data_IF_848286171481
#
_entry.id   IF_848286171481
#
_cell.length_a   1.000
_cell.length_b   1.000
_cell.length_c   1.000
_cell.angle_alpha   90.00
_cell.angle_beta   90.00
_cell.angle_gamma   90.00
#
_symmetry.space_group_name_H-M   'P 1'
#
loop_
_entity.id
_entity.type
_entity.pdbx_description
1 polymer ?
#
# COMPACT_ATOMS: atom_id res chain seq x y z
N UNK A 1 -9.98 -8.56 -4.95
CA UNK A 1 -10.87 -8.33 -3.98
C UNK A 1 -12.04 -8.50 -4.46
N UNK A 2 -13.40 -9.10 -4.07
CA UNK A 2 -14.70 -9.09 -4.96
C UNK A 2 -15.97 -8.13 -4.45
N UNK A 3 -15.59 -7.17 -3.72
CA UNK A 3 -16.45 -6.16 -3.72
C UNK A 3 -16.67 -5.26 -5.06
N UNK A 4 -17.38 -4.85 -5.63
CA UNK A 4 -17.42 -4.19 -6.70
C UNK A 4 -17.11 -2.83 -6.74
N UNK A 5 -17.35 -1.78 -5.55
CA UNK A 5 -17.17 -0.64 -5.82
C UNK A 5 -15.56 -0.35 -5.32
N UNK A 6 -15.01 -1.64 -4.76
CA UNK A 6 -13.26 -1.14 -4.75
C UNK A 6 -12.79 -1.64 -5.77
N UNK A 7 -13.03 -2.75 -6.72
CA UNK A 7 -12.98 -2.59 -8.03
C UNK A 7 -12.91 -1.61 -9.09
N UNK A 8 -14.06 -0.67 -9.04
CA UNK A 8 -14.24 0.45 -9.81
C UNK A 8 -13.34 1.10 -9.34
N UNK A 9 -13.66 1.77 -7.92
CA UNK A 9 -12.40 2.56 -7.73
C UNK A 9 -11.10 2.13 -8.19
N UNK A 10 -10.48 1.10 -7.95
CA UNK A 10 -9.19 0.78 -8.65
C UNK A 10 -9.18 0.83 -9.91
N UNK A 11 -10.45 0.44 -10.78
CA UNK A 11 -9.51 0.34 -12.22
C UNK A 11 -9.85 1.52 -12.77
N UNK A 12 -10.78 2.90 -12.10
CA UNK A 12 -10.44 4.09 -12.71
C UNK A 12 -9.30 5.02 -11.94
N UNK A 13 -8.45 4.11 -10.72
CA UNK A 13 -7.15 4.84 -10.71
C UNK A 13 -6.11 4.35 -11.43
N UNK A 14 -6.31 3.14 -11.73
CA UNK A 14 -5.33 2.68 -13.33
C UNK A 14 -5.51 2.95 -14.40
N UNK A 15 -6.74 3.38 -14.75
CA UNK A 15 -6.89 4.09 -16.50
C UNK A 15 -6.60 5.39 -16.15
N UNK A 16 -6.10 6.06 -15.27
CA UNK A 16 -5.66 7.52 -15.73
C UNK A 16 -5.90 8.29 -14.58
N UNK A 17 -6.80 8.40 -13.54
CA UNK A 17 -7.14 9.51 -12.72
C UNK A 17 -6.34 10.01 -11.67
N UNK A 18 -5.32 9.88 -11.79
CA UNK A 18 -3.85 10.34 -11.23
C UNK A 18 -2.81 9.50 -11.52
N UNK A 19 -1.73 9.51 -10.80
CA UNK A 19 -0.18 8.65 -11.73
C UNK A 19 -0.31 7.43 -11.60
N UNK A 20 -0.02 7.10 -12.60
CA UNK A 20 -0.36 5.33 -13.16
C UNK A 20 0.42 4.33 -11.78
N UNK A 21 1.22 4.79 -10.98
CA UNK A 21 2.05 4.34 -9.81
C UNK A 21 1.28 4.21 -8.40
N UNK A 22 0.35 5.73 -8.40
CA UNK A 22 -0.70 5.41 -7.68
C UNK A 22 -1.33 3.93 -7.33
N UNK A 23 -1.81 3.81 -8.77
CA UNK A 23 -3.41 3.18 -8.01
C UNK A 23 -2.83 1.42 -7.95
N UNK A 24 -1.91 1.03 -8.93
CA UNK A 24 -0.99 -0.29 -8.56
C UNK A 24 -0.53 -0.56 -7.11
N UNK A 25 0.24 0.24 -6.56
CA UNK A 25 0.97 0.81 -5.35
C UNK A 25 -0.35 0.22 -4.25
N UNK A 26 -1.09 1.31 -4.04
CA UNK A 26 -2.19 1.27 -3.22
C UNK A 26 -3.00 0.38 -3.10
N UNK A 27 -3.71 -0.41 -4.17
CA UNK A 27 -4.26 -1.41 -4.13
C UNK A 27 -3.11 -2.53 -4.11
N UNK A 28 -2.45 -2.62 -4.17
CA UNK A 28 -1.46 -4.53 -4.10
C UNK A 28 -1.10 -3.83 -2.48
N UNK A 29 -0.46 -2.73 -1.77
CA UNK A 29 -0.30 -2.47 -0.39
C UNK A 29 -1.59 -2.74 0.72
N UNK A 30 -3.01 -2.46 0.03
CA UNK A 30 -3.83 -2.39 1.05
C UNK A 30 -4.60 -3.87 0.62
N UNK A 31 -4.16 -4.59 -0.30
CA UNK A 31 -4.53 -5.90 -0.05
C UNK A 31 -3.35 -7.03 0.71
N UNK A 32 -2.42 -6.26 0.57
CA UNK A 32 -1.24 -7.22 1.41
C UNK A 32 -1.55 -6.40 2.84
N UNK A 33 -1.62 -5.34 3.47
CA UNK A 33 -1.73 -5.20 4.83
C UNK A 33 -2.97 -6.13 5.62
N UNK A 34 -4.08 -5.67 4.97
CA UNK A 34 -5.53 -6.49 5.57
C UNK A 34 -5.24 -8.07 5.26
N UNK A 35 -4.71 -8.47 3.96
CA UNK A 35 -4.68 -10.13 4.00
C UNK A 35 -3.70 -10.36 5.28
N UNK A 36 -2.94 -9.50 5.83
CA UNK A 36 -1.75 -10.04 6.51
C UNK A 36 -2.25 -9.72 7.81
N UNK A 37 -2.84 -8.80 8.39
CA UNK A 37 -3.51 -8.98 9.65
C UNK A 37 -4.90 -9.50 9.63
N UNK A 38 -5.61 -10.01 8.58
CA UNK A 38 -6.35 -11.46 8.77
C UNK A 38 -5.50 -12.60 9.45
N UNK A 39 -4.30 -12.72 9.01
CA UNK A 39 -3.35 -14.12 9.86
C UNK A 39 -3.60 -13.87 10.87
N UNK A 40 -3.76 -12.70 11.69
CA UNK A 40 -3.08 -12.42 12.74
C UNK A 40 -4.21 -11.91 13.98
N UNK A 41 -5.22 -13.09 14.20
CA UNK A 41 -5.96 -12.93 15.43
C UNK A 41 -6.16 -11.99 16.48
N UNK A 42 -4.80 -12.01 17.05
CA UNK A 42 -4.59 -11.63 18.29
C UNK A 42 -2.85 -10.75 18.20
N UNK A 43 -2.87 -9.28 18.26
CA UNK A 43 -1.63 -8.61 18.10
C UNK A 43 -1.82 -7.34 19.05
N UNK A 44 -0.66 -6.82 19.65
CA UNK A 44 -1.05 -5.30 20.43
C UNK A 44 -0.98 -4.58 19.55
N UNK A 45 0.29 -4.43 18.69
CA UNK A 45 0.75 -3.53 17.44
C UNK A 45 1.33 -3.86 16.46
N UNK A 46 1.47 -3.08 15.85
CA UNK A 46 2.15 -3.58 14.20
C UNK A 46 3.55 -4.22 14.16
N UNK A 47 3.92 -4.10 15.31
CA UNK A 47 5.26 -4.32 15.04
C UNK A 47 5.76 -5.79 15.81
N UNK A 48 4.44 -6.51 15.95
CA UNK A 48 4.64 -8.12 16.21
C UNK A 48 4.29 -8.98 14.79
N UNK A 49 3.40 -7.85 13.69
CA UNK A 49 2.95 -8.75 12.71
C UNK A 49 3.83 -8.88 11.60
N UNK A 50 4.07 -9.94 11.39
CA UNK A 50 4.81 -10.57 10.81
C UNK A 50 4.80 -11.21 9.66
N UNK A 51 5.62 -11.73 8.13
CA UNK A 51 5.52 -12.95 7.45
C UNK A 51 6.89 -13.43 6.98
N UNK A 52 7.04 -14.75 6.34
CA UNK A 52 8.19 -15.42 5.79
C UNK A 52 7.51 -16.06 4.62
N UNK A 53 8.37 -16.48 3.48
CA UNK A 53 8.02 -16.90 2.73
C UNK A 53 7.03 -18.66 2.59
N UNK A 54 7.78 -19.60 3.93
CA UNK A 54 7.08 -20.56 3.94
C UNK A 54 5.54 -19.65 4.54
N UNK A 55 5.50 -19.27 5.57
CA UNK A 55 4.21 -18.75 6.53
C UNK A 55 3.37 -18.45 5.15
N UNK A 56 3.36 -17.33 3.92
CA UNK A 56 2.73 -16.84 2.81
C UNK A 56 2.29 -18.24 2.05
N UNK A 57 2.99 -18.79 1.91
CA UNK A 57 3.14 -19.75 1.24
C UNK A 57 2.24 -21.18 1.50
N UNK A 58 2.03 -21.34 2.89
CA UNK A 58 2.13 -22.48 3.41
C UNK A 58 0.56 -23.04 3.13
N UNK A 59 -0.22 -23.19 2.79
CA UNK A 59 -1.62 -22.94 2.27
C UNK A 59 -2.13 -22.86 0.51
N UNK A 60 -1.38 -21.94 0.28
CA UNK A 60 -1.77 -21.94 -1.20
C UNK A 60 -1.17 -20.47 -1.31
N UNK A 61 -0.08 -20.61 -2.67
CA UNK A 61 0.58 -19.16 -2.80
C UNK A 61 -0.86 -17.71 -3.51
N UNK A 62 -0.53 -17.02 -2.09
CA UNK A 62 -1.61 -15.70 -2.22
C UNK A 62 -1.53 -14.51 -2.53
N UNK A 63 -2.14 -13.42 -1.60
CA UNK A 63 -2.11 -12.19 -2.30
C UNK A 63 -0.50 -11.35 -1.67
N UNK A 64 -0.80 -11.99 -0.40
CA UNK A 64 1.03 -11.73 0.39
C UNK A 64 2.52 -12.25 -0.54
N UNK A 65 2.09 -13.57 -0.74
CA UNK A 65 3.34 -13.90 -1.71
C UNK A 65 3.34 -13.21 -3.02
N UNK A 66 2.34 -12.40 -4.06
CA UNK A 66 2.56 -11.65 -5.04
C UNK A 66 2.71 -10.25 -4.84
N UNK A 67 2.15 -9.80 -3.73
CA UNK A 67 3.34 -8.20 -3.16
C UNK A 67 4.41 -8.58 -3.18
N UNK A 68 5.31 -9.30 -2.55
CA UNK A 68 6.42 -9.69 -1.83
C UNK A 68 7.42 -9.95 -2.72
N UNK A 69 6.88 -10.60 -3.55
CA UNK A 69 7.82 -11.22 -4.83
C UNK A 69 7.87 -9.73 -5.71
N UNK A 70 6.79 -9.55 -6.03
CA UNK A 70 6.86 -8.30 -6.92
C UNK A 70 7.44 -7.06 -6.61
N UNK A 71 7.30 -6.81 -5.39
CA UNK A 71 8.16 -5.52 -4.45
C UNK A 71 9.73 -5.90 -4.86
N UNK A 72 10.29 -7.19 -4.95
CA UNK A 72 11.71 -7.60 -4.65
C UNK A 72 12.15 -7.68 -6.08
N UNK A 73 11.39 -8.09 -7.23
CA UNK A 73 11.76 -8.05 -8.45
C UNK A 73 11.84 -6.62 -9.56
N UNK A 74 10.75 -5.58 -8.85
CA UNK A 74 10.39 -4.33 -9.19
C UNK A 74 11.57 -3.67 -8.53
N UNK A 75 12.24 -3.32 -8.03
CA UNK A 75 13.16 -2.91 -7.22
C UNK A 75 14.31 -2.20 -8.44
N UNK A 76 13.93 -1.01 -9.20
CA UNK A 76 14.52 0.07 -9.73
C UNK A 76 15.60 1.03 -9.04
N UNK A 77 16.87 0.26 -9.16
CA UNK A 77 18.13 0.97 -8.47
C UNK A 77 18.35 0.32 -7.50
N UNK A 78 17.82 -0.79 -6.84
CA UNK A 78 18.10 -1.35 -5.79
C UNK A 78 17.82 -0.92 -4.51
N UNK A 79 16.91 -0.02 -4.55
CA UNK A 79 16.59 0.60 -3.49
C UNK A 79 15.08 0.00 -3.26
N UNK A 80 14.68 -0.72 -2.59
CA UNK A 80 13.15 -0.77 -2.18
C UNK A 80 12.31 -0.26 -1.35
N UNK A 81 12.24 1.34 -1.88
CA UNK A 81 12.11 2.42 -0.78
C UNK A 81 10.96 3.40 -2.29
N UNK A 82 9.78 3.31 -1.60
CA UNK A 82 9.03 4.20 -2.36
C UNK A 82 8.13 5.16 -1.79
N UNK A 83 8.52 6.23 -1.98
CA UNK A 83 8.10 7.65 -1.41
C UNK A 83 6.68 8.09 -1.78
N UNK A 84 6.11 8.72 -0.23
CA UNK A 84 4.24 9.21 -0.46
C UNK A 84 4.39 10.07 0.36
N UNK A 85 3.72 11.13 0.22
CA UNK A 85 3.27 12.09 1.38
C UNK A 85 1.59 11.77 1.49
N UNK A 86 1.07 11.96 2.64
CA UNK A 86 -0.28 12.16 3.11
C UNK A 86 -0.29 13.65 3.53
N UNK A 87 -2.14 14.31 2.87
CA UNK A 87 -2.21 15.79 3.19
C UNK A 87 -3.42 15.62 4.12
N UNK A 88 -3.50 16.36 5.66
CA UNK A 88 -4.36 15.91 6.34
C UNK A 88 -5.36 18.01 6.58
N UNK A 89 -5.94 18.10 5.64
CA UNK A 89 -6.57 19.14 5.35
C UNK A 89 -6.75 20.16 6.47
N UNK A 90 -7.48 19.31 7.42
CA UNK A 90 -7.83 20.14 8.97
C UNK A 90 -6.56 20.39 9.52
N UNK A 91 -5.65 19.57 9.75
CA UNK A 91 -4.23 20.08 10.48
C UNK A 91 -3.27 21.01 9.62
N UNK A 92 -3.27 21.50 8.45
CA UNK A 92 -2.34 21.99 7.19
C UNK A 92 -1.36 20.76 7.36
N UNK A 93 -1.29 19.68 7.46
CA UNK A 93 -0.08 19.08 7.70
C UNK A 93 0.34 18.03 7.08
N UNK A 94 1.31 18.21 5.85
CA UNK A 94 1.99 17.09 5.13
C UNK A 94 3.15 16.26 5.73
N UNK A 95 2.44 14.96 5.98
CA UNK A 95 3.36 13.73 6.39
C UNK A 95 4.10 13.14 5.12
N UNK A 96 5.54 12.79 5.01
CA UNK A 96 6.45 12.17 4.08
C UNK A 96 5.99 10.79 4.83
N UNK A 97 6.35 9.78 3.77
CA UNK A 97 6.56 8.35 4.45
C UNK A 97 6.94 7.92 3.47
N UNK A 98 7.42 6.81 3.66
CA UNK A 98 8.51 5.47 2.83
C UNK A 98 7.48 4.14 2.92
N UNK A 99 7.49 3.04 1.83
CA UNK A 99 6.72 1.74 1.59
C UNK A 99 8.28 1.00 1.43
N UNK A 100 9.13 0.45 2.35
CA UNK A 100 9.91 -0.43 2.23
C UNK A 100 10.06 -1.70 2.13
N UNK A 101 10.47 -2.03 0.66
CA UNK A 101 10.53 -3.48 0.57
C UNK A 101 11.24 -4.72 0.61
N UNK A 102 11.40 -5.69 1.54
CA UNK A 102 12.41 -6.24 2.53
C UNK A 102 13.82 -6.36 1.07
N UNK A 103 14.60 -6.30 1.61
CA UNK A 103 15.82 -7.33 0.56
C UNK A 103 15.57 -8.65 0.11
N UNK A 104 15.65 -9.03 0.84
CA UNK A 104 14.87 -11.09 0.63
C UNK A 104 14.03 -11.33 1.02
N UNK A 105 13.41 -12.20 0.27
CA UNK A 105 11.89 -12.76 0.60
C UNK A 105 12.52 -14.15 0.85
N UNK A 106 12.44 -14.93 2.03
CA UNK A 106 13.15 -16.04 2.20
C UNK A 106 12.52 -16.38 3.35
N UNK A 107 12.60 -17.48 4.04
CA UNK A 107 12.11 -18.02 5.23
C UNK A 107 12.40 -17.14 7.44
N UNK A 108 13.55 -15.81 6.55
CA UNK A 108 13.54 -14.32 7.15
C UNK A 108 12.16 -13.77 7.56
N UNK A 109 11.84 -13.55 9.00
CA UNK A 109 10.82 -12.70 9.04
C UNK A 109 10.88 -11.31 8.91
N UNK A 110 10.05 -10.87 8.14
CA UNK A 110 9.85 -9.80 7.52
C UNK A 110 8.95 -8.58 8.46
N UNK A 111 8.75 -7.96 9.30
CA UNK A 111 7.87 -7.36 10.14
C UNK A 111 7.13 -6.29 9.46
N UNK A 112 5.95 -6.05 9.55
CA UNK A 112 4.76 -4.74 9.21
C UNK A 112 5.30 -4.08 9.44
N UNK A 113 5.99 -3.33 10.24
CA UNK A 113 6.47 -2.22 10.81
C UNK A 113 7.61 -1.57 9.61
N UNK A 114 8.48 -2.55 9.47
CA UNK A 114 9.69 -2.35 8.91
C UNK A 114 9.33 -1.91 7.27
N UNK A 115 7.89 -2.98 7.05
CA UNK A 115 7.54 -1.68 5.27
C UNK A 115 6.65 -0.64 5.12
N UNK A 116 5.85 -0.90 6.52
CA UNK A 116 5.58 1.04 6.51
C UNK A 116 5.13 0.70 8.37
N UNK A 117 4.90 1.85 9.21
CA UNK A 117 4.73 2.12 10.41
C UNK A 117 3.34 2.64 10.52
N UNK A 118 2.92 1.90 11.98
CA UNK A 118 1.43 1.71 12.10
C UNK A 118 0.80 3.18 12.04
N UNK A 119 1.01 4.42 12.59
CA UNK A 119 0.82 5.19 12.47
C UNK A 119 0.17 6.15 10.85
N UNK A 120 1.27 5.79 10.04
CA UNK A 120 0.99 5.97 8.63
C UNK A 120 0.33 5.28 7.70
N UNK A 121 0.52 3.49 8.25
CA UNK A 121 -0.38 2.98 7.44
C UNK A 121 -1.80 2.79 7.48
N UNK A 122 -2.01 2.82 9.15
CA UNK A 122 -3.34 3.21 9.46
C UNK A 122 -4.42 4.44 8.61
N UNK A 123 -3.30 5.85 8.42
CA UNK A 123 -3.82 6.28 7.99
C UNK A 123 -4.20 6.49 6.60
N UNK A 124 -3.24 5.78 5.63
CA UNK A 124 -3.30 4.99 4.38
C UNK A 124 -5.07 4.50 4.16
N UNK A 125 -4.70 3.31 5.01
CA UNK A 125 -5.56 2.25 4.98
C UNK A 125 -6.91 2.87 5.38
N UNK A 126 -7.65 3.58 6.17
CA UNK A 126 -8.82 4.70 6.48
C UNK A 126 -9.01 5.87 5.14
N UNK A 127 -7.49 6.40 4.71
CA UNK A 127 -8.30 7.57 3.57
C UNK A 127 -8.39 6.71 2.24
N UNK A 128 -8.25 5.41 2.06
CA UNK A 128 -8.33 4.49 0.67
C UNK A 128 -9.97 4.04 0.90
N UNK A 129 -10.17 3.77 2.33
CA UNK A 129 -11.76 3.02 2.55
C UNK A 129 -12.89 4.20 1.97
N UNK A 130 -12.16 5.44 2.70
CA UNK A 130 -12.87 6.85 2.83
C UNK A 130 -13.33 7.09 1.60
N UNK A 131 -11.81 7.20 0.53
CA UNK A 131 -12.17 7.55 -0.80
C UNK A 131 -13.45 6.44 -1.46
N UNK A 132 -12.98 5.16 -0.87
CA UNK A 132 -14.32 4.18 -1.77
C UNK A 132 -15.32 4.45 -1.29
N UNK A 133 -15.85 4.61 -0.40
CA UNK A 133 -16.79 5.09 0.24
C UNK A 133 -18.07 6.02 -0.44
N UNK A 134 -16.73 7.62 -0.15
CA UNK A 134 -16.68 8.55 -0.94
C UNK A 134 -17.71 8.24 -2.38
N UNK A 135 -17.02 7.14 -2.89
CA UNK A 135 -17.88 7.39 -4.28
C UNK A 135 -19.01 6.70 -4.22
N UNK A 136 -19.67 6.23 -3.25
CA UNK A 136 -20.82 5.57 -3.38
C UNK A 136 -22.00 6.54 -3.13
N UNK A 137 -21.90 7.33 -2.36
CA UNK A 137 -22.41 8.75 -2.26
C UNK A 137 -22.38 9.94 -3.25
N UNK A 138 -23.58 10.32 -3.66
CA UNK A 138 -23.57 11.75 -4.59
C UNK A 138 -23.30 12.87 -4.11
N UNK A 139 -23.43 13.35 -3.08
CA UNK A 139 -22.51 14.77 -2.09
C UNK A 139 -22.05 13.98 -1.08
N UNK A 140 -20.75 13.50 -1.38
CA UNK A 140 -19.68 13.52 -0.25
C UNK A 140 -18.84 14.40 -0.04
N UNK A 141 -18.82 14.60 1.62
CA UNK A 141 -17.88 15.77 1.52
C UNK A 141 -16.93 15.55 1.16
N UNK A 142 -15.88 16.59 1.32
CA UNK A 142 -14.33 16.84 0.78
C UNK A 142 -13.12 15.90 1.68
N UNK A 143 -12.91 15.15 1.18
CA UNK A 143 -11.83 14.26 2.60
C UNK A 143 -10.69 14.79 3.35
N UNK A 144 -10.89 14.97 4.63
CA UNK A 144 -9.61 15.30 5.08
C UNK A 144 -8.62 15.05 5.09
N UNK A 145 -8.37 13.48 4.59
CA UNK A 145 -6.89 12.80 4.06
C UNK A 145 -7.30 12.63 3.25
N UNK A 146 -6.09 13.11 2.34
CA UNK A 146 -5.02 12.87 0.54
C UNK A 146 -4.14 12.10 1.12
N UNK A 147 -3.88 11.24 0.02
CA UNK A 147 -3.05 10.08 -0.48
C UNK A 147 -2.11 10.78 -1.35
N UNK A 148 -1.27 11.48 -1.05
CA UNK A 148 -0.60 11.16 -3.15
C UNK A 148 0.90 10.62 -3.17
N UNK A 149 1.04 10.09 -4.40
CA UNK A 149 2.60 9.67 -4.39
C UNK A 149 3.78 10.79 -4.81
N UNK A 150 4.54 10.68 -4.91
CA UNK A 150 5.97 11.20 -5.41
C UNK A 150 6.06 10.37 -6.54
N UNK A 151 5.73 10.78 -8.14
CA UNK A 151 6.14 10.48 -9.85
C UNK A 151 7.67 10.96 -9.19
N UNK A 152 8.51 9.61 -9.25
CA UNK A 152 9.66 8.93 -9.99
C UNK A 152 9.35 9.14 -11.44
N UNK A 153 9.27 9.99 -12.79
CA UNK A 153 9.76 9.84 -13.93
C UNK A 153 10.86 9.55 -14.38
N UNK A 154 10.81 8.27 -14.63
CA UNK A 154 12.52 7.94 -14.97
C UNK A 154 12.74 9.03 -16.23
N UNK A 155 13.93 10.02 -16.12
CA UNK A 155 14.10 11.28 -16.90
C UNK A 155 14.98 10.00 -17.54
N UNK A 156 14.10 9.62 -19.03
CA UNK A 156 15.31 8.83 -20.02
C UNK A 156 15.97 9.93 -20.00
N UNK A 157 16.94 10.18 -20.16
CA UNK A 157 17.98 10.80 -20.24
C UNK A 157 19.22 10.34 -21.65
N UNK A 158 18.00 10.31 -22.59
CA UNK A 158 18.79 9.74 -24.15
C UNK A 158 20.37 10.63 -24.04
N UNK A 159 21.71 10.16 -23.33
CA UNK A 159 22.93 10.51 -24.42
C UNK A 159 23.39 9.90 -25.40
#
# INVERSE_FOLDING_TARGET
MSYEPIKEYINWMKKGGRPHFEGIIADDLFSFIRNLLLHFPIFDTWDEVYINKNLATWSKVGQIDKFLTKGIEGKIDGKGTVKYRIWEEKKKKMTYFCINFPDKYDNTNIYLQDIISEEVGMKFCMALMRAILDTQVEDSEVPDIKIMSQVYLPIKTNI
#
